data_IF_442018982529
#
_entry.id   IF_442018982529
#
_cell.length_a   1.000
_cell.length_b   1.000
_cell.length_c   1.000
_cell.angle_alpha   90.00
_cell.angle_beta   90.00
_cell.angle_gamma   90.00
#
_symmetry.space_group_name_H-M   'P 1'
#
loop_
_entity.id
_entity.type
_entity.pdbx_description
1 polymer ?
#
# COMPACT_ATOMS: atom_id res chain seq x y z
N UNK A 1 17.92 11.33 30.69
CA UNK A 1 17.53 12.17 29.26
C UNK A 1 16.37 10.75 28.29
N UNK A 2 15.64 11.27 29.14
CA UNK A 2 14.79 10.50 27.22
C UNK A 2 14.84 11.32 25.67
N UNK A 3 15.29 10.66 25.00
CA UNK A 3 15.54 11.13 23.99
C UNK A 3 14.24 11.36 23.07
N UNK A 4 14.00 12.49 21.99
CA UNK A 4 12.57 12.63 21.61
C UNK A 4 12.55 11.45 20.97
N UNK A 5 12.01 10.44 20.90
CA UNK A 5 11.06 9.26 19.84
C UNK A 5 10.96 10.06 18.67
N UNK A 6 12.04 9.99 17.77
CA UNK A 6 10.78 10.83 16.49
C UNK A 6 9.74 9.65 16.27
N UNK A 7 8.71 10.53 16.14
CA UNK A 7 7.37 9.45 15.73
C UNK A 7 7.89 10.08 14.53
N UNK A 8 7.83 8.54 13.37
CA UNK A 8 7.60 8.53 12.71
C UNK A 8 5.96 8.33 11.85
N UNK A 9 6.00 8.94 10.26
CA UNK A 9 4.35 8.44 9.82
C UNK A 9 4.15 7.18 9.98
N UNK A 10 3.37 6.80 10.08
CA UNK A 10 2.78 5.22 9.75
C UNK A 10 2.88 4.91 8.74
N UNK A 11 3.16 3.86 8.18
CA UNK A 11 3.00 3.80 6.67
C UNK A 11 1.93 3.97 5.87
N UNK A 12 1.90 3.83 4.70
CA UNK A 12 0.83 4.24 3.84
C UNK A 12 -0.11 2.86 3.40
N UNK A 13 -0.97 2.98 3.43
CA UNK A 13 -1.31 1.40 2.39
C UNK A 13 -2.07 1.83 1.39
N UNK A 14 -1.35 0.67 -0.05
CA UNK A 14 -1.99 1.25 -1.34
C UNK A 14 -2.74 -0.35 -1.83
N UNK A 15 -4.03 -0.09 -2.14
CA UNK A 15 -4.21 -1.26 -2.67
C UNK A 15 -4.85 -1.41 -4.13
N UNK A 16 -3.75 -1.93 -5.21
CA UNK A 16 -3.63 -1.67 -6.62
C UNK A 16 -5.14 -2.52 -6.64
N UNK A 17 -5.87 -1.84 -7.61
CA UNK A 17 -7.18 -2.60 -8.71
C UNK A 17 -6.69 -3.66 -9.32
N UNK A 18 -7.31 -4.98 -9.73
CA UNK A 18 -6.72 -5.97 -10.49
C UNK A 18 -6.24 -5.54 -11.92
N UNK A 19 -6.93 -4.47 -12.59
CA UNK A 19 -6.30 -4.18 -13.63
C UNK A 19 -4.99 -3.71 -13.75
N UNK A 20 -4.62 -2.54 -12.74
CA UNK A 20 -3.65 -1.91 -12.32
C UNK A 20 -2.44 -2.90 -12.46
N UNK A 21 -3.19 -4.03 -11.00
CA UNK A 21 -1.92 -4.90 -10.77
C UNK A 21 -1.36 -5.99 -11.84
N UNK A 22 -2.47 -6.46 -12.85
CA UNK A 22 -1.96 -7.06 -13.71
C UNK A 22 -1.07 -6.61 -14.92
N UNK A 23 -1.12 -5.41 -15.13
CA UNK A 23 -0.73 -4.48 -15.87
C UNK A 23 0.77 -4.58 -15.62
N UNK A 24 0.95 -4.30 -14.22
CA UNK A 24 2.49 -4.01 -13.55
C UNK A 24 3.12 -5.52 -13.74
N UNK A 25 2.70 -6.48 -13.20
CA UNK A 25 2.74 -7.65 -12.98
C UNK A 25 3.32 -8.34 -14.24
N UNK A 26 2.44 -8.41 -15.42
CA UNK A 26 3.18 -8.65 -17.09
C UNK A 26 4.37 -8.31 -17.11
N UNK A 27 5.57 -7.74 -16.95
CA UNK A 27 6.42 -7.97 -16.91
C UNK A 27 7.46 -8.75 -16.46
N UNK A 28 6.54 -8.84 -15.16
CA UNK A 28 7.41 -9.92 -14.38
C UNK A 28 7.71 -9.16 -12.55
N UNK A 29 8.25 -9.87 -11.34
CA UNK A 29 7.90 -9.61 -10.14
C UNK A 29 9.04 -8.61 -9.94
N UNK A 30 10.11 -8.54 -10.73
CA UNK A 30 11.34 -7.51 -11.05
C UNK A 30 10.60 -6.69 -11.44
N UNK A 31 10.12 -6.90 -12.65
CA UNK A 31 9.78 -4.95 -12.98
C UNK A 31 8.71 -4.25 -12.27
N UNK A 32 7.54 -5.01 -11.59
CA UNK A 32 7.02 -4.87 -10.63
C UNK A 32 7.30 -4.25 -9.74
N UNK A 33 8.60 -4.73 -8.89
CA UNK A 33 9.26 -3.72 -7.54
C UNK A 33 9.73 -2.93 -7.71
N UNK A 34 10.29 -2.88 -9.43
CA UNK A 34 10.87 -1.41 -9.53
C UNK A 34 10.17 -0.78 -9.98
N UNK A 35 8.82 -0.78 -10.34
CA UNK A 35 7.91 0.49 -10.61
C UNK A 35 7.54 0.97 -9.12
N UNK A 36 7.11 -0.08 -8.53
CA UNK A 36 6.80 -0.01 -6.62
C UNK A 36 8.17 1.21 -6.19
N UNK A 37 8.91 0.81 -6.41
CA UNK A 37 9.84 1.58 -5.93
C UNK A 37 10.25 2.61 -6.50
N UNK A 38 10.22 2.90 -7.68
CA UNK A 38 9.84 4.23 -8.40
C UNK A 38 8.96 5.58 -8.05
N UNK A 39 7.50 4.63 -7.60
CA UNK A 39 6.65 5.77 -7.56
C UNK A 39 6.15 5.74 -5.61
N UNK A 40 6.43 4.75 -5.42
CA UNK A 40 6.55 5.30 -3.88
C UNK A 40 7.94 4.89 -2.97
N UNK A 41 8.61 4.75 -3.31
CA UNK A 41 10.24 4.48 -2.49
C UNK A 41 10.62 5.60 -2.56
N UNK A 42 11.48 6.01 -1.59
CA UNK A 42 12.56 6.64 -1.63
C UNK A 42 14.53 6.08 -1.89
N UNK A 43 15.51 6.82 -2.33
CA UNK A 43 16.76 6.47 -2.13
C UNK A 43 17.15 5.59 -0.84
N UNK A 44 17.63 4.55 -1.16
CA UNK A 44 18.01 3.39 0.23
C UNK A 44 16.74 3.08 0.56
N UNK A 45 15.40 2.96 0.18
CA UNK A 45 14.72 2.15 0.84
C UNK A 45 14.67 0.79 0.05
N UNK A 46 13.99 -0.41 0.18
CA UNK A 46 14.51 -1.96 -0.07
C UNK A 46 12.48 -2.48 -0.57
N UNK A 47 12.45 -3.01 -1.28
CA UNK A 47 11.22 -3.78 -1.34
C UNK A 47 11.34 -5.51 -1.45
N UNK A 48 10.22 -5.72 -0.68
CA UNK A 48 10.05 -7.34 -0.33
C UNK A 48 8.51 -7.94 -0.31
N UNK A 49 8.19 -8.61 -1.27
CA UNK A 49 7.00 -9.42 -1.58
C UNK A 49 7.21 -10.29 -1.11
N UNK A 50 5.79 -10.68 -0.54
CA UNK A 50 4.69 -11.96 0.45
C UNK A 50 3.85 -11.88 -0.36
N UNK A 51 3.57 -13.45 -0.27
CA UNK A 51 2.61 -13.54 -0.80
C UNK A 51 1.02 -13.95 0.05
N UNK A 52 -0.26 -13.10 -0.52
CA UNK A 52 -1.19 -13.06 0.51
C UNK A 52 -2.27 -13.26 -0.11
N UNK A 53 -3.13 -15.04 0.33
CA UNK A 53 -4.18 -15.63 -0.61
C UNK A 53 -3.34 -15.69 -2.15
N UNK A 54 -4.64 -15.23 -3.33
CA UNK A 54 -4.22 -15.18 -4.92
C UNK A 54 -3.28 -14.43 -5.11
N UNK A 55 -2.85 -13.21 -4.16
CA UNK A 55 -1.89 -12.06 -4.62
C UNK A 55 -0.86 -12.03 -3.94
N UNK A 56 -0.63 -10.73 -3.57
CA UNK A 56 0.78 -10.90 -2.53
C UNK A 56 0.50 -9.01 -2.32
N UNK A 57 1.32 -9.05 -1.14
CA UNK A 57 1.68 -7.48 -0.36
C UNK A 57 3.45 -7.52 -0.60
N UNK A 58 3.61 -6.32 -1.32
CA UNK A 58 4.86 -5.69 -1.21
C UNK A 58 5.08 -4.46 -0.17
N UNK A 59 6.08 -4.82 0.81
CA UNK A 59 6.45 -4.32 1.70
C UNK A 59 8.06 -2.93 1.36
N UNK A 60 7.91 -1.89 1.35
CA UNK A 60 8.68 -0.85 1.13
C UNK A 60 9.34 -0.20 2.80
N UNK A 61 10.70 -0.66 2.90
CA UNK A 61 11.21 -0.41 4.17
C UNK A 61 12.54 0.39 4.34
N UNK A 62 12.78 1.13 4.82
CA UNK A 62 14.33 1.52 4.72
C UNK A 62 14.59 0.10 6.35
N UNK A 63 16.23 -0.49 5.39
CA UNK A 63 16.55 -1.46 6.60
C UNK A 63 17.19 -0.87 7.54
N UNK A 64 16.93 -2.26 8.07
CA UNK A 64 17.81 -1.76 9.40
C UNK A 64 19.23 -0.96 9.50
N UNK A 65 19.95 -0.36 10.70
CA UNK A 65 21.15 0.38 10.74
C UNK A 65 21.52 -0.01 12.19
N UNK A 66 23.04 0.21 12.61
CA UNK A 66 23.44 0.34 13.97
C UNK A 66 22.47 1.30 14.57
N UNK A 67 21.63 0.84 15.28
CA UNK A 67 20.77 1.61 16.67
C UNK A 67 19.47 2.21 15.59
N UNK A 68 18.85 1.56 14.47
CA UNK A 68 17.97 2.32 13.79
C UNK A 68 17.27 0.97 13.41
N UNK A 69 16.08 0.81 14.48
CA UNK A 69 15.30 -0.88 13.62
C UNK A 69 14.57 -0.54 12.16
N UNK A 70 14.23 -1.35 11.75
CA UNK A 70 13.75 -1.87 10.38
C UNK A 70 12.55 -0.75 10.48
N UNK A 71 12.18 0.36 9.28
CA UNK A 71 10.83 0.81 8.84
C UNK A 71 10.08 0.70 7.85
N UNK A 72 8.94 0.14 8.01
CA UNK A 72 8.06 0.04 7.14
C UNK A 72 7.45 1.21 6.60
N UNK A 73 7.28 1.65 6.04
CA UNK A 73 6.76 3.00 5.25
C UNK A 73 5.76 2.87 4.09
N UNK A 74 5.66 1.35 3.00
CA UNK A 74 4.28 1.39 2.41
C UNK A 74 4.23 -0.34 2.66
N UNK A 75 2.77 -0.26 2.63
CA UNK A 75 2.15 -1.73 2.20
C UNK A 75 1.64 -1.46 0.78
N UNK A 76 1.95 -2.03 -0.16
CA UNK A 76 1.14 -2.56 -1.63
C UNK A 76 0.66 -3.29 -1.61
N UNK A 77 -0.53 -3.76 -1.99
CA UNK A 77 -1.32 -5.12 -2.07
C UNK A 77 -1.95 -5.06 -3.16
N UNK A 78 -1.83 -6.29 -4.24
CA UNK A 78 -2.09 -6.45 -5.69
C UNK A 78 -2.67 -7.85 -5.84
N UNK A 79 -3.72 -8.17 -6.47
CA UNK A 79 -4.28 -9.40 -6.64
C UNK A 79 -4.80 -10.06 -5.53
N UNK A 80 -5.36 -8.81 -4.21
CA UNK A 80 -6.11 -9.28 -2.90
C UNK A 80 -7.13 -9.32 -2.77
N UNK A 81 -7.77 -9.49 -2.74
CA UNK A 81 -9.35 -8.90 -2.05
C UNK A 81 -9.77 -8.07 -1.01
N UNK A 82 -10.35 -7.07 -1.18
CA UNK A 82 -10.40 -6.39 0.69
C UNK A 82 -10.56 -7.32 1.71
N UNK A 83 -11.27 -8.58 1.79
CA UNK A 83 -11.41 -8.74 2.83
C UNK A 83 -9.65 -9.92 3.82
N UNK A 84 -9.06 -9.95 2.49
CA UNK A 84 -7.42 -10.91 2.47
C UNK A 84 -6.52 -9.22 3.20
N UNK A 85 -6.61 -8.10 2.57
CA UNK A 85 -6.04 -7.00 2.33
C UNK A 85 -6.25 -6.70 3.94
N UNK A 86 -7.66 -6.57 4.58
CA UNK A 86 -7.89 -6.16 5.90
C UNK A 86 -7.35 -7.22 7.08
N UNK A 87 -7.91 -8.47 6.52
CA UNK A 87 -6.70 -9.53 7.68
C UNK A 87 -5.73 -9.22 7.96
N UNK A 88 -4.73 -9.33 6.67
CA UNK A 88 -3.13 -9.02 6.75
C UNK A 88 -3.16 -7.95 7.43
N UNK A 89 -3.89 -6.38 7.37
CA UNK A 89 -3.65 -4.94 8.07
C UNK A 89 -3.89 -5.71 9.73
N UNK A 90 -4.97 -6.28 10.12
CA UNK A 90 -5.12 -6.47 11.22
C UNK A 90 -4.38 -7.52 11.78
N UNK A 91 -3.71 -8.45 11.50
CA UNK A 91 -2.38 -9.27 11.58
C UNK A 91 -1.12 -8.91 12.33
N UNK A 92 -0.79 -7.39 11.43
CA UNK A 92 0.04 -6.55 11.53
C UNK A 92 0.11 -5.43 12.75
N UNK A 93 -1.35 -5.42 13.30
CA UNK A 93 -1.52 -4.03 13.99
C UNK A 93 -1.56 -3.53 13.60
N UNK A 94 -2.00 -2.72 11.97
CA UNK A 94 -2.39 -2.12 11.20
C UNK A 94 -3.52 -1.88 10.55
N UNK A 95 -4.98 -2.34 11.73
CA UNK A 95 -6.30 -2.21 10.99
C UNK A 95 -6.64 -1.08 11.20
N UNK A 96 -5.91 -0.15 11.65
CA UNK A 96 -6.25 1.60 11.69
C UNK A 96 -6.15 2.10 10.77
N UNK A 97 -5.07 1.93 9.83
CA UNK A 97 -4.92 2.72 8.69
C UNK A 97 -6.22 2.60 7.53
N UNK A 98 -6.07 3.59 7.17
CA UNK A 98 -6.56 4.11 5.66
C UNK A 98 -5.89 3.18 4.92
N UNK A 99 -6.90 2.41 3.84
CA UNK A 99 -6.48 1.95 2.35
C UNK A 99 -7.04 2.74 1.45
N UNK A 100 -5.56 3.08 0.70
CA UNK A 100 -6.35 4.15 -0.67
C UNK A 100 -6.17 2.95 -1.51
N UNK A 101 -7.21 3.31 -2.46
CA UNK A 101 -7.51 2.22 -3.91
C UNK A 101 -6.61 3.06 -4.53
N UNK A 102 -5.91 2.34 -5.67
CA UNK A 102 -5.07 2.72 -6.66
C UNK A 102 -5.53 2.10 -8.29
N UNK A 103 -5.95 3.37 -8.86
CA UNK A 103 -5.98 3.01 -9.89
C UNK A 103 -5.38 3.23 -11.19
N UNK A 104 -5.20 2.76 -12.37
CA UNK A 104 -4.63 3.04 -13.77
C UNK A 104 -4.81 4.53 -13.91
N UNK A 105 -3.72 5.26 -14.95
CA UNK A 105 -4.34 6.80 -14.95
C UNK A 105 -5.23 6.92 -16.10
N UNK A 106 -5.68 5.80 -16.84
CA UNK A 106 -6.83 5.73 -17.69
C UNK A 106 -7.93 5.40 -17.28
N UNK A 107 -7.98 5.09 -15.94
CA UNK A 107 -9.48 4.83 -14.79
C UNK A 107 -10.22 6.16 -15.53
N UNK A 108 -11.14 5.34 -15.60
CA UNK A 108 -12.60 6.00 -15.56
C UNK A 108 -13.33 5.99 -14.09
N UNK A 109 -12.86 6.87 -13.33
CA UNK A 109 -13.72 7.01 -12.00
C UNK A 109 -15.12 7.67 -12.26
N UNK A 110 -15.94 6.70 -11.94
CA UNK A 110 -17.51 7.32 -11.81
C UNK A 110 -17.39 8.00 -10.18
N UNK A 111 -17.61 9.00 -10.89
CA UNK A 111 -18.38 9.85 -9.69
C UNK A 111 -19.55 9.76 -8.69
N UNK A 112 -19.24 9.21 -7.79
CA UNK A 112 -20.57 8.64 -6.77
C UNK A 112 -21.07 10.06 -6.75
N UNK A 113 -21.98 9.70 -7.08
CA UNK A 113 -23.15 11.05 -7.27
C UNK A 113 -23.51 10.92 -5.85
N UNK A 114 -22.85 11.72 -4.68
CA UNK A 114 -23.22 11.81 -3.76
C UNK A 114 -25.09 12.07 -3.56
N UNK A 115 -25.85 11.20 -3.01
CA UNK A 115 -27.11 11.59 -2.66
C UNK A 115 -27.62 12.55 -2.12
N UNK A 116 -28.13 13.63 -2.95
CA UNK A 116 -28.91 15.11 -2.61
C UNK A 116 -30.14 14.09 -2.49
N UNK A 117 -29.97 13.50 -1.04
CA UNK A 117 -31.45 13.34 -0.38
C UNK A 117 -32.25 14.61 0.34
N UNK A 118 -32.84 15.51 -0.78
CA UNK A 118 -33.74 15.82 -0.62
C UNK A 118 -33.75 16.54 1.08
N UNK A 119 -32.92 18.07 1.47
CA UNK A 119 -33.81 18.53 2.34
C UNK A 119 -35.49 19.35 1.89
N UNK A 120 -36.37 18.49 2.20
CA UNK A 120 -37.65 19.06 2.18
C UNK A 120 -37.84 20.09 2.84
N UNK A 121 -38.50 21.23 3.03
CA UNK A 121 -38.72 22.39 3.63
C UNK A 121 -39.75 22.14 4.58
#
# INVERSE_FOLDING_TARGET
>A
MLGRRRRHPPPRVKWLVDALYQQLVAGGIQGYGEALLHEYGQPGEVITHLGLGNGMVSLITWPARAGEPERLTHLVYGGCTPTEVRADLLARGLGGLAVVEVHPPDADLEEDEEDEAAYDD
#
